data_IF_019213920452
#
_entry.id   IF_019213920452
#
_cell.length_a   1.000
_cell.length_b   1.000
_cell.length_c   1.000
_cell.angle_alpha   90.00
_cell.angle_beta   90.00
_cell.angle_gamma   90.00
#
_symmetry.space_group_name_H-M   'P 1'
#
loop_
_entity.id
_entity.type
_entity.pdbx_description
1 polymer ?
#
# COMPACT_ATOMS: atom_id res chain seq x y z
N UNK A 1 -1.84 16.36 -36.67
CA UNK A 1 -3.06 15.42 -35.60
C UNK A 1 -2.38 16.16 -34.09
N UNK A 2 -2.10 17.15 -34.15
CA UNK A 2 -1.61 17.27 -33.03
C UNK A 2 -2.15 18.89 -32.23
N UNK A 3 -3.44 19.27 -32.52
CA UNK A 3 -4.01 20.24 -31.71
C UNK A 3 -4.69 19.56 -30.74
N UNK A 4 -5.52 18.36 -31.23
CA UNK A 4 -6.61 17.60 -30.43
C UNK A 4 -5.75 17.07 -29.19
N UNK A 5 -4.84 16.59 -29.25
CA UNK A 5 -4.19 15.95 -28.10
C UNK A 5 -3.50 17.30 -27.37
N UNK A 6 -3.06 17.99 -27.90
CA UNK A 6 -2.76 19.29 -27.00
C UNK A 6 -3.58 19.93 -26.66
N UNK A 7 -4.47 19.60 -26.99
CA UNK A 7 -5.84 20.47 -26.26
C UNK A 7 -6.63 19.10 -25.09
N UNK A 8 -5.81 18.37 -24.73
CA UNK A 8 -6.08 17.47 -23.90
C UNK A 8 -5.63 17.63 -22.76
N UNK A 9 -3.99 17.63 -23.50
CA UNK A 9 -2.35 18.05 -22.15
C UNK A 9 -2.92 19.12 -21.60
N UNK A 10 -3.24 19.96 -22.24
CA UNK A 10 -3.74 21.87 -21.55
C UNK A 10 -4.59 21.40 -20.54
N UNK A 11 -5.59 20.89 -21.50
CA UNK A 11 -7.21 20.24 -19.98
C UNK A 11 -6.80 19.95 -19.20
N UNK A 12 -5.91 18.92 -19.13
CA UNK A 12 -5.55 17.82 -18.37
C UNK A 12 -4.46 19.19 -17.02
N UNK A 13 -3.58 19.88 -17.74
CA UNK A 13 -3.02 20.57 -16.78
C UNK A 13 -3.74 21.97 -15.98
N UNK A 14 -4.35 22.04 -16.63
CA UNK A 14 -5.50 23.09 -16.66
C UNK A 14 -6.61 22.65 -15.18
N UNK A 15 -7.04 21.60 -15.07
CA UNK A 15 -7.77 20.72 -14.28
C UNK A 15 -6.91 20.02 -13.25
N UNK A 16 -5.53 20.07 -13.15
CA UNK A 16 -4.34 19.76 -12.06
C UNK A 16 -4.10 21.36 -11.33
N UNK A 17 -3.96 22.00 -12.19
CA UNK A 17 -3.87 23.46 -11.52
C UNK A 17 -5.21 24.47 -10.80
N UNK A 18 -6.49 23.75 -11.04
CA UNK A 18 -7.45 24.61 -10.75
C UNK A 18 -7.97 23.32 -9.00
N UNK A 19 -6.84 22.32 -9.41
CA UNK A 19 -7.49 21.49 -8.03
C UNK A 19 -6.07 22.02 -6.86
N UNK A 20 -4.95 23.04 -6.84
CA UNK A 20 -4.16 22.99 -6.13
C UNK A 20 -3.13 21.86 -6.68
N UNK A 21 -2.82 21.11 -7.84
CA UNK A 21 -1.54 20.51 -7.84
C UNK A 21 -1.33 18.76 -7.50
N UNK A 22 -2.88 18.90 -7.13
CA UNK A 22 -2.65 17.25 -6.79
C UNK A 22 -4.36 16.61 -6.95
N UNK A 23 -4.53 15.82 -7.90
CA UNK A 23 -5.40 14.64 -7.81
C UNK A 23 -5.32 13.25 -7.39
N UNK A 24 -6.57 12.31 -7.85
CA UNK A 24 -6.08 10.92 -8.17
C UNK A 24 -6.32 10.84 -9.45
N UNK A 25 -6.09 9.80 -9.91
CA UNK A 25 -6.62 9.44 -11.58
C UNK A 25 -8.43 9.27 -11.91
N UNK A 26 -8.84 9.07 -10.58
CA UNK A 26 -10.22 8.60 -10.87
C UNK A 26 -10.96 10.17 -10.92
N UNK A 27 -10.25 10.92 -9.84
CA UNK A 27 -11.07 12.52 -9.84
C UNK A 27 -10.50 12.82 -10.99
N UNK A 28 -9.52 13.06 -11.54
CA UNK A 28 -9.02 13.61 -13.04
C UNK A 28 -10.08 12.87 -14.20
N UNK A 29 -10.17 11.96 -14.38
CA UNK A 29 -11.12 11.53 -15.12
C UNK A 29 -12.38 11.56 -15.09
N UNK A 30 -13.08 11.93 -13.75
CA UNK A 30 -14.44 12.54 -13.58
C UNK A 30 -14.52 14.35 -13.89
N UNK A 31 -13.75 14.36 -14.19
CA UNK A 31 -13.51 15.88 -14.20
C UNK A 31 -13.53 16.17 -15.82
N UNK A 32 -11.94 15.29 -16.16
CA UNK A 32 -12.37 15.58 -17.98
C UNK A 32 -13.08 14.63 -18.86
N UNK A 33 -13.83 14.23 -18.02
CA UNK A 33 -15.55 13.74 -18.70
C UNK A 33 -14.36 11.54 -19.40
N UNK A 34 -13.19 11.65 -19.22
CA UNK A 34 -12.65 10.13 -19.99
C UNK A 34 -12.53 8.92 -18.89
N UNK A 35 -11.94 8.33 -19.42
CA UNK A 35 -12.17 7.03 -18.81
C UNK A 35 -10.93 7.11 -17.98
N UNK A 36 -10.79 6.06 -16.95
CA UNK A 36 -9.82 6.08 -16.19
C UNK A 36 -8.01 5.30 -16.66
N UNK A 37 -8.42 4.74 -17.59
CA UNK A 37 -7.12 3.90 -18.35
C UNK A 37 -7.16 4.86 -19.84
N UNK A 38 -7.73 5.88 -20.34
CA UNK A 38 -6.92 7.03 -20.90
C UNK A 38 -6.44 8.20 -20.33
N UNK A 39 -6.78 8.50 -19.02
CA UNK A 39 -6.31 9.42 -18.22
C UNK A 39 -5.11 8.99 -17.77
N UNK A 40 -4.43 7.65 -17.64
CA UNK A 40 -3.92 7.03 -17.22
C UNK A 40 -2.44 7.10 -18.08
N UNK A 41 -3.05 7.34 -19.12
CA UNK A 41 -2.15 6.98 -20.57
C UNK A 41 -1.61 8.67 -20.50
N UNK A 42 -2.56 9.53 -20.73
CA UNK A 42 -2.10 10.95 -20.86
C UNK A 42 -1.36 11.10 -19.55
N UNK A 43 -1.40 11.22 -18.60
CA UNK A 43 -0.60 11.13 -17.06
C UNK A 43 0.39 10.31 -17.55
N UNK A 44 0.72 9.59 -18.09
CA UNK A 44 2.03 8.70 -18.54
C UNK A 44 3.38 9.41 -18.66
N UNK A 45 2.69 9.95 -19.99
CA UNK A 45 3.27 10.48 -21.35
C UNK A 45 3.17 11.91 -21.09
N UNK A 46 2.59 12.66 -20.05
CA UNK A 46 2.98 14.12 -19.66
C UNK A 46 3.76 13.81 -18.72
N UNK A 47 4.27 12.83 -17.64
CA UNK A 47 5.10 12.58 -16.36
C UNK A 47 6.16 12.46 -17.34
N UNK A 48 6.23 11.38 -18.52
CA UNK A 48 7.98 10.96 -19.24
C UNK A 48 8.43 12.25 -19.86
N UNK A 49 6.99 13.57 -20.45
CA UNK A 49 7.36 14.64 -20.61
C UNK A 49 7.81 15.58 -19.78
N UNK A 50 7.48 15.44 -18.69
CA UNK A 50 8.50 16.28 -17.31
C UNK A 50 7.05 17.06 -16.93
N UNK A 51 6.25 17.40 -17.08
CA UNK A 51 4.62 17.99 -17.37
C UNK A 51 4.37 17.54 -15.95
N UNK A 52 4.01 16.67 -15.21
CA UNK A 52 3.54 16.54 -14.17
C UNK A 52 4.43 15.39 -13.37
N UNK A 53 4.05 15.07 -11.78
CA UNK A 53 4.92 13.92 -11.11
C UNK A 53 4.10 13.40 -10.25
N UNK A 54 4.13 12.11 -10.45
CA UNK A 54 3.38 10.85 -9.69
C UNK A 54 3.84 11.06 -8.18
N UNK A 55 3.49 11.68 -7.74
CA UNK A 55 3.80 12.28 -6.09
C UNK A 55 3.42 11.09 -5.51
N UNK A 56 2.64 10.09 -5.69
CA UNK A 56 1.65 9.32 -4.66
C UNK A 56 1.65 7.63 -4.81
N UNK A 57 2.35 6.64 -4.54
CA UNK A 57 2.39 5.15 -5.13
C UNK A 57 1.97 4.18 -3.82
N UNK A 58 0.80 3.74 -3.80
CA UNK A 58 0.38 3.13 -2.62
C UNK A 58 -0.13 1.39 -2.58
N UNK A 59 0.02 0.67 -1.60
CA UNK A 59 -0.25 -0.71 -2.14
C UNK A 59 -1.56 -0.81 -2.16
N UNK A 60 -2.04 -0.86 -3.32
CA UNK A 60 -3.86 -1.24 -3.31
C UNK A 60 -4.28 -2.01 -2.63
N UNK A 61 -3.62 -3.43 -2.09
CA UNK A 61 -3.33 -4.65 -1.46
C UNK A 61 -2.57 -4.73 0.15
N UNK A 62 -2.50 -5.08 0.82
CA UNK A 62 -0.94 -5.03 1.77
C UNK A 62 -0.47 -6.43 1.50
N UNK A 63 0.44 -6.12 0.92
CA UNK A 63 1.74 -7.15 0.30
C UNK A 63 2.41 -7.84 1.85
N UNK A 64 1.87 -9.30 1.92
CA UNK A 64 2.35 -10.04 3.13
C UNK A 64 3.85 -10.08 2.88
N UNK A 65 4.93 -10.15 3.28
CA UNK A 65 6.11 -9.92 3.11
C UNK A 65 6.68 -11.75 4.20
N UNK A 66 7.02 -12.10 3.33
CA UNK A 66 7.19 -13.71 3.28
C UNK A 66 8.59 -13.66 4.16
N UNK A 67 8.41 -13.98 5.80
CA UNK A 67 10.04 -13.52 6.88
C UNK A 67 9.74 -12.93 8.06
N UNK A 68 8.41 -12.47 8.08
CA UNK A 68 7.97 -11.55 9.66
C UNK A 68 7.67 -13.11 10.54
N UNK A 69 9.10 -13.62 10.92
CA UNK A 69 8.51 -14.84 11.81
C UNK A 69 8.21 -14.56 13.16
N UNK A 70 7.21 -14.82 13.86
CA UNK A 70 6.24 -14.34 15.38
C UNK A 70 7.34 -14.54 16.62
N UNK A 71 8.19 -13.10 16.74
CA UNK A 71 9.37 -13.01 17.72
C UNK A 71 8.34 -13.54 19.10
N UNK A 72 8.28 -14.42 19.50
CA UNK A 72 7.95 -14.25 21.07
C UNK A 72 7.11 -15.52 21.44
N UNK A 73 6.92 -16.07 21.25
CA UNK A 73 6.29 -17.28 21.41
C UNK A 73 7.11 -18.42 22.93
N UNK A 74 7.74 -17.67 23.76
CA UNK A 74 8.77 -18.50 24.67
C UNK A 74 8.11 -19.25 25.50
N UNK A 75 7.67 -20.78 25.24
CA UNK A 75 7.29 -21.47 26.02
C UNK A 75 8.55 -22.32 27.21
N UNK A 76 8.59 -21.43 27.40
CA UNK A 76 9.50 -21.73 29.17
C UNK A 76 8.86 -22.56 29.87
N UNK A 77 10.33 -23.21 30.10
CA UNK A 77 9.73 -24.48 31.20
C UNK A 77 9.60 -26.12 30.77
N UNK A 78 10.77 -26.93 31.17
CA UNK A 78 10.63 -28.01 30.72
C UNK A 78 12.00 -28.75 32.26
N UNK A 79 11.39 -29.77 32.53
CA UNK A 79 12.03 -29.93 33.99
C UNK A 79 11.47 -29.09 35.19
N UNK A 80 11.62 -29.63 36.56
CA UNK A 80 12.08 -30.86 37.17
C UNK A 80 11.38 -31.37 38.55
N UNK A 81 11.07 -32.40 39.60
CA UNK A 81 11.84 -33.72 38.94
C UNK A 81 11.05 -34.37 39.80
N UNK A 82 11.66 -35.70 39.83
CA UNK A 82 10.88 -36.64 40.39
C UNK A 82 10.81 -36.55 42.26
N UNK A 83 10.08 -37.44 42.75
CA UNK A 83 9.72 -37.60 44.34
C UNK A 83 9.27 -39.07 44.48
N UNK A 84 10.42 -40.26 44.61
CA UNK A 84 10.33 -41.83 44.75
C UNK A 84 10.62 -42.04 46.28
N UNK A 85 9.59 -41.92 46.87
CA UNK A 85 9.38 -42.79 48.24
C UNK A 85 10.15 -42.58 49.41
N UNK A 86 9.98 -42.29 50.39
CA UNK A 86 10.22 -43.73 51.47
C UNK A 86 9.01 -43.55 52.55
N UNK A 87 8.72 -44.52 53.27
CA UNK A 87 8.24 -44.99 54.22
C UNK A 87 8.11 -44.41 55.76
N UNK A 88 7.04 -44.02 56.51
CA UNK A 88 7.02 -44.93 57.77
C UNK A 88 5.54 -44.54 58.58
N UNK A 89 5.18 -45.85 59.08
CA UNK A 89 4.57 -45.91 59.76
C UNK A 89 4.44 -45.41 61.29
N UNK A 90 3.18 -44.80 61.73
CA UNK A 90 3.07 -45.04 63.49
C UNK A 90 1.46 -44.19 63.57
N UNK A 91 0.75 -44.80 64.46
CA UNK A 91 -0.18 -44.38 65.04
C UNK A 91 0.02 -43.30 66.40
N UNK A 92 -1.29 -42.74 67.07
CA UNK A 92 -1.52 -43.31 68.35
C UNK A 92 -2.58 -43.67 68.30
#
# INVERSE_FOLDING_TARGET
MDSWWRDIDDATLNVLAAAGGRLTLAELASRLGMSEDAVRSVVTMLAERGRVRIAEVELARPRALAGAAPRGAARRGAGQSAVIGKTRRSTP
#
